data_IF_552418206431
#
_entry.id   IF_552418206431
#
_cell.length_a   1.000
_cell.length_b   1.000
_cell.length_c   1.000
_cell.angle_alpha   90.00
_cell.angle_beta   90.00
_cell.angle_gamma   90.00
#
_symmetry.space_group_name_H-M   'P 1'
#
loop_
_entity.id
_entity.type
_entity.pdbx_description
1 polymer ?
#
# COMPACT_ATOMS: atom_id res chain seq x y z
N UNK A 1 7.84 -6.46 25.24
CA UNK A 1 8.56 -7.79 24.55
C UNK A 1 9.09 -8.16 25.32
N UNK A 2 9.31 -9.47 25.73
CA UNK A 2 10.74 -9.74 26.81
C UNK A 2 11.96 -10.08 25.68
N UNK A 3 12.43 -8.94 26.37
CA UNK A 3 14.26 -9.40 25.59
C UNK A 3 14.97 -10.87 26.28
N UNK A 4 15.01 -12.04 25.44
CA UNK A 4 15.77 -12.96 25.76
C UNK A 4 16.90 -12.60 26.29
N UNK A 5 16.72 -13.83 27.38
CA UNK A 5 18.08 -13.76 28.06
C UNK A 5 19.57 -14.28 27.26
N UNK A 6 20.66 -14.05 27.92
CA UNK A 6 22.11 -14.34 27.24
C UNK A 6 21.88 -16.06 27.03
N UNK A 7 21.15 -16.92 28.28
CA UNK A 7 21.12 -18.23 28.64
C UNK A 7 20.05 -18.56 27.33
N UNK A 8 18.55 -18.27 27.15
CA UNK A 8 18.42 -18.26 26.01
C UNK A 8 18.59 -18.05 24.62
N UNK A 9 19.62 -16.90 24.42
CA UNK A 9 19.64 -16.46 23.15
C UNK A 9 20.84 -17.93 22.48
N UNK A 10 21.70 -18.38 23.51
CA UNK A 10 22.55 -19.23 23.20
C UNK A 10 22.02 -20.74 22.95
N UNK A 11 20.58 -21.12 23.64
CA UNK A 11 19.86 -22.48 23.44
C UNK A 11 19.08 -21.95 22.22
N UNK A 12 18.66 -21.00 22.03
CA UNK A 12 18.08 -20.71 20.72
C UNK A 12 19.19 -20.83 19.19
N UNK A 13 20.59 -20.47 19.25
CA UNK A 13 21.45 -20.54 18.76
C UNK A 13 22.18 -22.24 18.11
N UNK A 14 21.79 -22.66 19.24
CA UNK A 14 22.26 -23.81 19.57
C UNK A 14 21.18 -24.92 18.53
N UNK A 15 20.16 -24.61 19.11
CA UNK A 15 18.81 -25.38 18.02
C UNK A 15 18.73 -25.01 16.52
N UNK A 16 18.86 -23.69 16.25
CA UNK A 16 19.06 -23.55 14.71
C UNK A 16 20.49 -23.54 14.15
N UNK A 17 21.57 -24.04 14.79
CA UNK A 17 22.71 -24.16 14.03
C UNK A 17 22.71 -25.23 12.85
N UNK A 18 21.61 -26.60 13.35
CA UNK A 18 21.75 -27.50 12.36
C UNK A 18 20.82 -27.68 10.96
N UNK A 19 19.68 -26.73 11.72
CA UNK A 19 19.16 -26.28 10.70
C UNK A 19 18.65 -25.40 9.59
N UNK A 20 19.90 -24.11 9.99
CA UNK A 20 19.87 -22.94 9.78
C UNK A 20 21.51 -22.07 9.27
N UNK A 21 21.60 -22.43 7.95
CA UNK A 21 22.81 -21.79 7.58
C UNK A 21 23.33 -20.61 6.80
N UNK A 22 23.25 -19.71 7.86
CA UNK A 22 23.43 -18.24 7.07
C UNK A 22 24.55 -17.92 6.51
N UNK A 23 24.85 -17.60 5.55
CA UNK A 23 26.41 -17.33 5.11
C UNK A 23 25.74 -15.38 4.72
N UNK A 24 26.74 -14.74 5.38
CA UNK A 24 26.27 -13.47 5.26
C UNK A 24 27.43 -12.82 4.15
N UNK A 25 26.93 -11.68 3.32
CA UNK A 25 27.93 -10.91 1.95
C UNK A 25 29.02 -10.60 2.18
N UNK A 26 29.43 -10.21 3.51
CA UNK A 26 31.05 -10.11 3.85
C UNK A 26 31.98 -11.76 3.74
N UNK A 27 31.34 -12.76 3.67
CA UNK A 27 32.20 -14.07 3.59
C UNK A 27 32.23 -14.75 2.36
N UNK A 28 31.24 -13.96 1.32
CA UNK A 28 31.02 -14.12 -0.32
C UNK A 28 32.12 -13.07 -1.04
N UNK A 29 32.42 -11.76 -0.64
CA UNK A 29 32.94 -10.46 -1.21
C UNK A 29 34.09 -11.29 -2.45
N UNK A 30 34.91 -12.28 -1.97
CA UNK A 30 36.06 -12.73 -3.04
C UNK A 30 35.38 -13.55 -4.17
N UNK A 31 34.31 -14.43 -3.88
CA UNK A 31 33.28 -14.71 -4.69
C UNK A 31 32.50 -13.71 -5.73
N UNK A 32 31.40 -13.25 -4.80
CA UNK A 32 30.46 -12.60 -5.52
C UNK A 32 30.95 -10.67 -5.23
N UNK A 33 30.95 -9.88 -6.48
CA UNK A 33 31.19 -8.72 -6.39
C UNK A 33 29.84 -8.09 -6.08
N UNK A 34 29.29 -7.54 -4.75
CA UNK A 34 28.10 -7.01 -4.51
C UNK A 34 28.39 -5.43 -4.92
N UNK A 35 27.11 -4.65 -5.65
CA UNK A 35 27.05 -3.43 -5.51
C UNK A 35 27.17 -2.80 -4.11
N UNK A 36 27.21 -1.41 -4.12
CA UNK A 36 27.56 -0.94 -2.80
C UNK A 36 26.21 0.07 -3.08
N UNK A 37 25.63 -0.34 -1.94
CA UNK A 37 24.32 0.15 -1.72
C UNK A 37 24.40 1.81 -0.96
N UNK A 38 23.92 3.09 -1.72
CA UNK A 38 23.81 4.71 -1.02
C UNK A 38 22.43 4.69 -0.51
N UNK A 39 21.88 4.69 0.41
CA UNK A 39 20.72 5.55 1.12
C UNK A 39 20.66 6.54 1.03
N UNK A 40 19.44 7.45 0.24
CA UNK A 40 19.12 9.07 -0.12
C UNK A 40 17.79 8.73 0.75
N UNK A 41 17.91 9.36 1.38
CA UNK A 41 16.54 9.92 2.36
C UNK A 41 16.51 11.79 1.88
N UNK A 42 15.30 11.37 0.87
CA UNK A 42 14.37 12.82 0.24
C UNK A 42 13.14 13.19 1.54
N UNK A 43 13.61 14.36 2.20
CA UNK A 43 12.45 14.54 3.38
C UNK A 43 11.51 15.39 2.72
N UNK A 44 9.99 15.26 3.33
CA UNK A 44 8.81 16.22 2.86
C UNK A 44 8.25 16.42 4.10
N UNK A 45 7.58 17.56 4.05
CA UNK A 45 6.67 18.23 4.88
C UNK A 45 4.95 18.59 4.11
N UNK A 46 4.27 17.97 5.24
CA UNK A 46 2.87 17.64 4.38
C UNK A 46 2.75 19.16 4.26
N UNK A 47 1.56 19.34 3.20
CA UNK A 47 1.08 20.83 3.03
C UNK A 47 0.24 20.81 4.39
N UNK A 48 -0.71 22.31 5.03
CA UNK A 48 -1.37 22.85 6.32
C UNK A 48 -2.86 21.93 5.84
N UNK A 49 -3.42 21.67 4.52
CA UNK A 49 -4.47 21.05 4.29
C UNK A 49 -4.15 19.24 4.15
N UNK A 50 -2.96 18.77 3.95
CA UNK A 50 -2.41 17.47 4.31
C UNK A 50 -2.15 17.42 5.78
N UNK A 51 -2.04 18.31 5.92
CA UNK A 51 -1.91 18.06 7.96
C UNK A 51 -3.06 18.10 8.32
N UNK A 52 -3.65 18.60 8.33
CA UNK A 52 -5.31 19.00 8.37
C UNK A 52 -6.39 17.72 8.46
N UNK A 53 -6.25 17.29 7.22
CA UNK A 53 -6.92 16.05 6.96
C UNK A 53 -6.55 14.97 8.06
N UNK A 54 -5.30 14.56 8.11
CA UNK A 54 -4.44 13.73 9.03
C UNK A 54 -5.07 13.67 10.46
N UNK A 55 -5.01 14.65 10.21
CA UNK A 55 -4.97 15.26 12.13
C UNK A 55 -6.86 15.11 12.22
N UNK A 56 -7.50 15.45 10.99
CA UNK A 56 -9.00 14.95 11.28
C UNK A 56 -9.38 13.21 11.39
N UNK A 57 -9.15 12.98 10.61
CA UNK A 57 -9.00 11.58 10.32
C UNK A 57 -8.98 11.01 11.53
N UNK A 58 -7.58 11.54 11.88
CA UNK A 58 -6.94 10.21 13.47
C UNK A 58 -7.71 10.84 14.48
N UNK A 59 -8.69 12.06 14.48
CA UNK A 59 -9.87 12.05 15.47
C UNK A 59 -11.11 11.52 14.94
N UNK A 60 -11.31 11.38 14.19
CA UNK A 60 -12.30 10.84 13.64
C UNK A 60 -12.15 8.91 14.34
N UNK A 61 -10.90 8.37 13.49
CA UNK A 61 -10.34 6.82 14.11
C UNK A 61 -10.09 6.73 15.75
N UNK A 62 -10.29 7.51 16.29
CA UNK A 62 -10.21 7.41 17.78
C UNK A 62 -11.51 7.64 18.15
N UNK A 63 -12.80 7.82 17.71
CA UNK A 63 -14.11 8.10 18.32
C UNK A 63 -14.74 6.37 18.89
N UNK A 64 -15.27 6.36 20.30
CA UNK A 64 -15.67 4.58 20.48
C UNK A 64 -16.61 4.18 20.06
N UNK A 65 -17.23 4.79 19.10
CA UNK A 65 -18.27 4.26 18.22
C UNK A 65 -18.09 4.37 16.71
N UNK A 66 -17.67 4.20 15.61
CA UNK A 66 -18.24 4.16 14.23
C UNK A 66 -19.29 3.49 13.49
N UNK A 67 -19.80 3.99 12.58
CA UNK A 67 -20.84 2.80 12.13
C UNK A 67 -19.84 2.66 10.80
N UNK A 68 -19.17 3.01 10.05
CA UNK A 68 -18.69 2.82 8.30
C UNK A 68 -17.64 1.70 9.11
N UNK A 69 -17.49 1.88 10.66
CA UNK A 69 -16.32 0.67 10.75
C UNK A 69 -16.73 -0.81 11.31
N UNK A 70 -16.88 -1.86 11.00
CA UNK A 70 -17.43 -2.76 12.09
C UNK A 70 -16.06 -3.11 13.33
N UNK A 71 -16.66 -3.79 14.65
CA UNK A 71 -16.31 -3.20 15.87
C UNK A 71 -15.39 -4.76 15.62
N UNK A 72 -15.51 -5.53 15.20
CA UNK A 72 -14.51 -6.90 15.70
C UNK A 72 -13.33 -6.74 14.77
N UNK A 73 -13.21 -5.74 13.47
CA UNK A 73 -12.08 -5.37 12.78
C UNK A 73 -11.89 -3.71 12.35
N UNK A 74 -12.30 -3.19 13.88
CA UNK A 74 -11.88 -1.90 14.05
C UNK A 74 -10.50 -1.53 14.32
N UNK A 75 -9.72 -2.45 14.56
CA UNK A 75 -8.35 -2.24 14.92
C UNK A 75 -7.14 -2.56 13.37
N UNK A 76 -8.12 -3.65 12.74
CA UNK A 76 -7.19 -3.47 11.19
C UNK A 76 -8.16 -2.13 10.21
N UNK A 77 -8.88 -2.05 10.54
CA UNK A 77 -9.15 -0.87 9.49
C UNK A 77 -9.26 0.31 9.64
N UNK A 78 -8.65 0.57 11.07
CA UNK A 78 -7.98 1.69 11.21
C UNK A 78 -5.97 2.34 10.97
N UNK A 79 -5.88 0.73 11.11
CA UNK A 79 -4.22 0.80 10.57
C UNK A 79 -4.78 0.94 9.36
N UNK A 80 -5.52 0.20 8.16
CA UNK A 80 -5.45 0.42 6.98
C UNK A 80 -5.91 1.68 6.67
N UNK A 81 -6.75 2.40 6.87
CA UNK A 81 -7.27 3.76 6.98
C UNK A 81 -5.76 5.01 7.65
N UNK A 82 -5.25 4.62 8.11
CA UNK A 82 -3.43 5.45 8.38
C UNK A 82 -2.70 5.28 7.60
N UNK A 83 -2.46 3.63 6.87
CA UNK A 83 -1.42 3.70 5.91
C UNK A 83 -1.70 4.45 4.25
N UNK A 84 -3.42 4.29 4.25
CA UNK A 84 -3.80 5.21 2.97
C UNK A 84 -3.70 6.55 3.34
N UNK A 85 -4.04 6.78 4.20
CA UNK A 85 -3.54 8.19 4.61
C UNK A 85 -2.42 8.85 4.92
N UNK A 86 -1.15 7.82 5.12
CA UNK A 86 0.19 8.33 4.82
C UNK A 86 0.71 8.11 3.20
N UNK A 87 -0.16 7.45 2.71
CA UNK A 87 0.33 7.00 1.40
C UNK A 87 0.35 8.00 0.27
N UNK A 88 -1.47 8.35 0.39
CA UNK A 88 -1.72 9.44 -0.72
C UNK A 88 -3.22 9.73 -0.80
N UNK A 89 -3.24 10.88 -0.68
CA UNK A 89 -4.64 11.83 -0.39
C UNK A 89 -5.71 11.45 -1.34
N UNK A 90 -5.18 10.89 -2.51
CA UNK A 90 -5.92 10.24 -3.76
C UNK A 90 -6.53 8.57 -3.40
N UNK A 91 -5.51 8.37 -2.56
CA UNK A 91 -6.12 6.70 -1.98
C UNK A 91 -7.10 6.83 -1.30
N UNK A 92 -6.70 7.36 0.06
CA UNK A 92 -8.01 8.15 0.85
C UNK A 92 -8.95 8.53 0.63
N UNK A 93 -8.89 9.22 -0.12
CA UNK A 93 -10.29 9.74 -1.29
C UNK A 93 -11.30 8.74 -1.73
N UNK A 94 -10.65 7.47 -2.58
CA UNK A 94 -11.58 6.79 -2.89
C UNK A 94 -12.16 5.68 -1.62
N UNK A 95 -11.77 5.70 -0.63
CA UNK A 95 -11.76 5.14 0.48
C UNK A 95 -13.03 5.85 1.21
N UNK A 96 -13.42 7.45 1.29
CA UNK A 96 -14.10 8.01 1.91
C UNK A 96 -15.49 7.78 1.04
N UNK A 97 -15.11 8.00 -0.38
CA UNK A 97 -16.58 7.28 -1.36
C UNK A 97 -17.11 6.42 -0.98
N UNK A 98 -16.24 5.28 -0.40
CA UNK A 98 -17.02 3.53 -0.25
C UNK A 98 -17.56 3.96 1.13
N UNK A 99 -17.54 4.50 1.93
CA UNK A 99 -17.55 4.67 3.25
C UNK A 99 -19.11 5.53 3.77
N UNK A 100 -19.23 6.46 2.54
CA UNK A 100 -19.97 7.28 2.20
C UNK A 100 -20.69 6.11 1.72
N UNK A 101 -21.00 6.17 0.77
CA UNK A 101 -21.16 4.95 -0.18
C UNK A 101 -22.20 3.71 0.43
N UNK A 102 -21.36 3.09 1.43
CA UNK A 102 -22.27 1.88 2.39
C UNK A 102 -23.03 2.62 3.54
N UNK A 103 -23.07 4.10 3.88
CA UNK A 103 -23.64 4.41 5.05
C UNK A 103 -24.74 4.88 4.34
N UNK A 104 -24.96 5.32 3.14
CA UNK A 104 -26.03 5.52 2.43
C UNK A 104 -27.20 4.58 2.10
N UNK A 105 -26.39 3.37 1.67
CA UNK A 105 -27.23 1.86 1.54
C UNK A 105 -27.22 1.59 2.56
N UNK A 106 -27.09 1.62 4.14
CA UNK A 106 -27.82 0.95 5.10
C UNK A 106 -28.94 1.86 5.67
N UNK A 107 -28.67 3.43 5.12
CA UNK A 107 -29.89 3.99 5.14
C UNK A 107 -31.28 3.60 4.61
N UNK A 108 -30.43 4.05 3.01
CA UNK A 108 -31.74 3.31 1.84
C UNK A 108 -33.02 1.99 2.06
N UNK A 109 -31.65 1.27 2.78
CA UNK A 109 -32.17 -0.25 2.95
C UNK A 109 -33.12 -0.50 3.91
N UNK A 110 -33.13 0.52 4.95
CA UNK A 110 -33.55 -0.14 6.40
C UNK A 110 -33.32 -1.62 6.63
N UNK A 111 -31.95 -2.31 6.09
CA UNK A 111 -31.56 -3.47 6.63
C UNK A 111 -30.42 -3.44 7.45
N UNK A 112 -30.47 -4.08 7.83
CA UNK A 112 -29.12 -4.68 8.62
C UNK A 112 -28.10 -5.17 8.16
N UNK A 113 -28.01 -5.65 6.74
CA UNK A 113 -27.13 -6.58 5.12
C UNK A 113 -25.64 -5.86 5.75
N UNK A 114 -24.88 -6.64 6.43
CA UNK A 114 -23.74 -6.94 6.08
C UNK A 114 -22.34 -5.93 5.23
N UNK A 115 -22.01 -5.42 6.84
CA UNK A 115 -20.88 -4.29 6.71
C UNK A 115 -19.49 -5.01 6.06
N UNK A 116 -19.55 -6.16 5.85
CA UNK A 116 -18.51 -6.99 5.99
C UNK A 116 -17.24 -7.19 5.03
N UNK A 117 -17.36 -6.62 3.68
CA UNK A 117 -16.67 -7.13 2.11
C UNK A 117 -15.64 -5.76 1.45
N UNK A 118 -16.15 -4.48 1.18
CA UNK A 118 -16.09 -3.52 -0.14
C UNK A 118 -14.66 -3.32 0.94
N UNK A 119 -14.29 -2.46 1.98
CA UNK A 119 -13.40 -2.17 1.97
C UNK A 119 -12.41 -2.98 2.43
N UNK A 120 -12.70 -4.32 2.90
CA UNK A 120 -11.49 -5.30 2.73
C UNK A 120 -11.08 -6.02 1.36
N UNK A 121 -12.03 -5.97 0.34
CA UNK A 121 -12.19 -6.97 -0.58
C UNK A 121 -11.03 -6.02 -1.69
N UNK A 122 -11.21 -4.88 -1.16
CA UNK A 122 -10.56 -3.63 -2.02
C UNK A 122 -9.11 -3.57 -1.92
N UNK A 123 -8.75 -4.22 -0.60
CA UNK A 123 -7.41 -4.16 0.15
C UNK A 123 -6.75 -5.07 0.06
N UNK A 124 -7.71 -6.28 0.05
CA UNK A 124 -6.88 -7.90 -0.42
C UNK A 124 -6.58 -7.61 -1.48
N UNK A 125 -7.83 -7.29 -2.63
CA UNK A 125 -7.16 -7.09 -4.44
C UNK A 125 -5.40 -6.47 -4.36
N UNK A 126 -5.79 -5.42 -2.96
CA UNK A 126 -4.17 -5.01 -3.46
C UNK A 126 -2.93 -5.62 -2.43
N UNK A 127 -3.30 -6.33 -1.57
CA UNK A 127 -2.11 -6.93 -0.89
C UNK A 127 -2.66 -8.36 -0.62
N UNK A 128 -2.01 -9.36 -1.15
CA UNK A 128 -2.14 -10.82 -1.22
C UNK A 128 -1.23 -11.23 0.04
N UNK A 129 -0.43 -10.42 1.03
CA UNK A 129 0.68 -11.32 1.39
C UNK A 129 0.34 -10.99 3.15
N UNK A 130 -1.12 -9.97 3.37
CA UNK A 130 -1.10 -9.72 4.79
C UNK A 130 -2.00 -10.38 5.65
N UNK A 131 -3.27 -11.32 4.89
CA UNK A 131 -4.56 -11.88 5.09
C UNK A 131 -3.79 -13.58 5.36
N UNK A 132 -3.09 -13.49 6.58
CA UNK A 132 -3.09 -15.38 7.38
C UNK A 132 -4.58 -15.57 6.97
N UNK A 133 -5.01 -16.40 6.38
CA UNK A 133 -6.60 -17.36 6.08
C UNK A 133 -7.15 -17.87 7.58
N UNK A 134 -6.50 -17.22 8.98
CA UNK A 134 -7.30 -17.59 10.18
C UNK A 134 -9.04 -17.05 10.10
N UNK A 135 -9.87 -18.15 9.57
CA UNK A 135 -10.80 -17.78 9.59
C UNK A 135 -11.56 -16.93 10.55
N UNK A 136 -12.00 -15.69 10.49
CA UNK A 136 -12.54 -15.02 11.31
C UNK A 136 -13.89 -15.28 11.67
N UNK A 137 -13.84 -15.85 12.85
CA UNK A 137 -15.31 -16.41 13.21
C UNK A 137 -16.50 -15.06 12.64
N UNK A 138 -17.64 -15.43 12.02
CA UNK A 138 -18.32 -14.69 12.00
C UNK A 138 -19.12 -14.14 13.13
N UNK A 139 -19.01 -13.22 13.64
CA UNK A 139 -20.01 -12.53 14.47
C UNK A 139 -20.46 -11.66 14.10
N UNK A 140 -21.58 -12.03 13.62
CA UNK A 140 -22.38 -10.95 12.75
C UNK A 140 -23.05 -10.29 14.38
N UNK A 141 -22.39 -9.42 14.60
CA UNK A 141 -23.23 -7.96 15.41
C UNK A 141 -24.28 -7.82 14.87
N UNK A 142 -25.69 -8.13 14.56
CA UNK A 142 -26.79 -7.64 14.13
C UNK A 142 -26.41 -5.50 15.08
N UNK A 143 -26.21 -5.20 14.39
CA UNK A 143 -26.15 -3.42 14.47
C UNK A 143 -27.67 -3.04 14.82
N UNK A 144 -27.80 -2.29 16.53
CA UNK A 144 -29.02 -2.28 17.49
C UNK A 144 -29.93 -1.40 16.57
N UNK A 145 -30.85 -1.32 16.00
CA UNK A 145 -31.96 -0.29 15.20
C UNK A 145 -31.22 0.46 15.16
N UNK A 146 -30.96 1.02 13.79
CA UNK A 146 -29.81 1.76 13.65
C UNK A 146 -30.57 3.33 13.99
N UNK A 147 -29.64 4.21 14.59
CA UNK A 147 -29.37 5.09 15.14
C UNK A 147 -28.89 5.98 13.90
N UNK A 148 -29.99 5.70 12.94
CA UNK A 148 -30.00 6.66 11.98
C UNK A 148 -29.12 8.25 11.37
N UNK A 149 -29.61 8.87 12.85
CA UNK A 149 -29.00 10.10 12.92
C UNK A 149 -27.73 10.10 13.13
N UNK A 150 -26.75 8.89 14.14
CA UNK A 150 -25.79 8.99 14.35
C UNK A 150 -24.97 9.02 12.78
N UNK A 151 -25.89 7.78 12.31
CA UNK A 151 -25.13 7.66 10.52
C UNK A 151 -24.88 8.86 9.70
N UNK A 152 -26.11 9.63 9.79
CA UNK A 152 -26.54 11.13 9.07
C UNK A 152 -24.97 11.82 9.32
N UNK A 153 -24.36 11.57 10.90
CA UNK A 153 -23.61 12.80 11.00
C UNK A 153 -22.54 12.44 11.14
N UNK A 154 -22.20 10.81 10.60
CA UNK A 154 -20.66 9.79 10.45
C UNK A 154 -20.75 10.44 8.93
N UNK A 155 -21.43 10.18 8.45
CA UNK A 155 -21.85 10.71 6.66
C UNK A 155 -20.99 12.03 6.49
N UNK A 156 -22.10 12.94 7.21
CA UNK A 156 -21.34 14.75 7.03
C UNK A 156 -20.14 14.60 7.06
N UNK A 157 -19.61 14.21 8.27
CA UNK A 157 -17.77 14.39 8.78
C UNK A 157 -17.20 13.56 7.30
N UNK A 158 -17.46 12.47 7.19
CA UNK A 158 -16.72 11.36 5.99
C UNK A 158 -16.77 12.26 4.30
N UNK A 159 -18.00 13.43 4.29
CA UNK A 159 -18.00 14.15 3.28
C UNK A 159 -17.05 15.33 3.09
N UNK A 160 -17.06 15.52 4.72
CA UNK A 160 -15.64 16.92 4.89
C UNK A 160 -14.50 16.27 4.57
N UNK A 161 -14.02 15.10 4.84
CA UNK A 161 -12.67 15.07 4.68
C UNK A 161 -12.74 14.18 2.75
N UNK A 162 -13.35 14.28 2.50
CA UNK A 162 -13.62 13.51 0.88
C UNK A 162 -13.10 15.03 0.65
N UNK A 163 -14.17 15.99 0.40
CA UNK A 163 -14.60 17.26 -0.11
C UNK A 163 -12.55 18.37 0.47
N UNK A 164 -12.16 17.95 1.76
CA UNK A 164 -10.96 18.09 1.94
C UNK A 164 -9.86 17.81 1.38
N UNK A 165 -9.88 16.37 0.86
CA UNK A 165 -8.62 15.55 -0.05
C UNK A 165 -9.01 16.02 -1.37
N UNK A 166 -10.32 15.95 -1.81
CA UNK A 166 -10.35 16.44 -4.03
C UNK A 166 -9.43 17.72 -3.28
N UNK A 167 -9.38 18.95 -2.60
CA UNK A 167 -9.08 20.43 -2.89
C UNK A 167 -7.65 19.96 -2.52
N UNK A 168 -7.19 18.72 -2.42
CA UNK A 168 -5.33 18.20 -2.37
C UNK A 168 -5.10 18.46 -3.50
N UNK A 169 -4.60 19.30 -4.43
CA UNK A 169 -4.00 19.37 -5.64
C UNK A 169 -2.77 18.46 -6.04
N UNK A 170 -1.91 18.96 -4.71
CA UNK A 170 -0.33 18.50 -5.28
C UNK A 170 -0.49 17.50 -3.68
N UNK A 171 -0.16 16.47 -3.98
CA UNK A 171 0.75 15.53 -2.73
C UNK A 171 2.02 15.98 -2.81
N UNK A 172 2.49 16.06 -1.26
CA UNK A 172 3.73 16.48 -0.88
C UNK A 172 5.00 15.38 -1.37
N UNK A 173 4.27 14.12 -0.55
CA UNK A 173 5.00 12.90 -0.86
C UNK A 173 5.67 12.47 -2.53
N UNK A 174 4.43 12.87 -3.08
CA UNK A 174 4.47 12.70 -4.46
C UNK A 174 5.29 13.83 -5.32
N UNK A 175 5.41 14.72 -4.86
CA UNK A 175 6.31 15.53 -5.55
C UNK A 175 7.73 15.40 -5.45
N UNK A 176 7.86 15.38 -3.79
CA UNK A 176 9.33 14.81 -3.10
C UNK A 176 9.77 13.61 -3.98
N UNK A 177 8.79 12.38 -4.16
CA UNK A 177 9.07 11.06 -4.69
C UNK A 177 10.03 11.71 -6.16
N UNK A 178 9.73 12.56 -7.15
CA UNK A 178 10.32 12.75 -8.19
C UNK A 178 11.77 14.14 -8.24
N UNK A 179 11.71 14.70 -6.51
CA UNK A 179 13.06 15.00 -6.66
C UNK A 179 13.78 14.20 -6.47
N UNK A 180 13.58 12.99 -5.61
CA UNK A 180 14.17 11.78 -5.34
C UNK A 180 14.99 11.48 -6.83
N UNK A 181 13.50 10.92 -7.37
CA UNK A 181 14.03 10.36 -8.92
C UNK A 181 15.06 11.11 -9.49
N UNK A 182 15.15 12.43 -9.62
CA UNK A 182 15.54 13.37 -10.77
C UNK A 182 17.69 13.05 -9.62
N UNK A 183 17.63 13.21 -8.49
CA UNK A 183 18.42 12.96 -7.99
C UNK A 183 19.33 11.45 -8.17
N UNK A 184 18.64 10.51 -7.84
CA UNK A 184 18.66 9.42 -8.06
C UNK A 184 19.49 8.95 -9.89
N UNK A 185 18.59 9.30 -10.73
CA UNK A 185 18.95 9.30 -11.92
C UNK A 185 20.12 10.11 -12.28
N UNK A 186 20.65 11.56 -11.88
CA UNK A 186 21.94 12.07 -11.41
C UNK A 186 22.92 11.01 -11.44
N UNK A 187 22.88 10.56 -10.31
CA UNK A 187 23.65 9.43 -9.72
C UNK A 187 24.03 8.46 -10.35
N UNK A 188 22.89 7.94 -10.74
CA UNK A 188 22.84 6.74 -11.76
C UNK A 188 23.70 7.41 -12.88
N UNK A 189 23.63 8.33 -13.78
CA UNK A 189 24.60 9.03 -14.80
C UNK A 189 25.88 8.85 -14.45
N UNK A 190 26.49 9.78 -13.41
CA UNK A 190 27.70 9.33 -12.88
C UNK A 190 28.60 8.70 -12.64
N UNK A 191 27.86 7.17 -12.25
CA UNK A 191 28.26 5.96 -11.99
C UNK A 191 28.31 5.13 -13.33
N UNK A 192 27.54 5.80 -14.73
CA UNK A 192 27.83 5.20 -15.81
C UNK A 192 26.34 3.76 -15.64
N UNK A 193 25.79 3.85 -14.94
CA UNK A 193 24.57 3.14 -14.79
C UNK A 193 23.36 3.46 -15.30
N UNK A 194 22.29 2.75 -15.83
CA UNK A 194 21.06 2.73 -16.69
C UNK A 194 20.45 3.56 -15.94
N UNK A 195 19.30 4.42 -15.89
CA UNK A 195 18.87 5.31 -15.34
C UNK A 195 17.64 4.88 -15.03
N UNK A 196 17.35 3.43 -14.07
CA UNK A 196 15.84 2.91 -13.77
C UNK A 196 16.00 2.93 -12.35
N UNK A 197 14.72 2.83 -12.50
CA UNK A 197 14.18 3.28 -10.65
C UNK A 197 13.14 1.85 -10.63
N UNK A 198 12.82 1.25 -9.54
CA UNK A 198 11.84 0.46 -8.80
C UNK A 198 11.03 1.44 -7.82
N UNK A 199 10.08 1.42 -8.06
CA UNK A 199 8.82 2.59 -7.01
C UNK A 199 8.36 1.82 -6.35
N UNK A 200 8.03 1.60 -5.11
CA UNK A 200 7.17 0.67 -4.52
C UNK A 200 6.12 1.19 -3.81
N UNK A 201 5.21 0.74 -3.77
CA UNK A 201 3.58 1.42 -3.15
C UNK A 201 2.40 0.69 -2.61
N UNK A 202 2.46 0.45 -1.33
CA UNK A 202 1.38 -0.42 -0.92
C UNK A 202 0.30 -0.30 -0.87
N UNK A 203 -0.32 0.72 -2.24
CA UNK A 203 -1.75 0.82 -2.57
C UNK A 203 -1.75 1.10 -4.24
N UNK A 204 -2.75 0.15 -4.82
CA UNK A 204 -2.66 -0.04 -6.64
C UNK A 204 -3.43 1.46 -6.89
N UNK A 205 -4.04 2.23 -5.86
CA UNK A 205 -4.64 3.65 -5.93
C UNK A 205 -3.80 4.56 -6.24
N UNK A 206 -2.64 4.20 -5.48
CA UNK A 206 -1.38 4.91 -5.40
C UNK A 206 -0.10 4.60 -6.38
N UNK A 207 -0.46 3.55 -6.52
CA UNK A 207 0.17 2.98 -8.39
C UNK A 207 -0.49 3.93 -9.20
N UNK A 208 -1.50 3.82 -9.28
CA UNK A 208 -2.34 4.47 -10.43
C UNK A 208 -2.01 6.10 -10.54
N UNK A 209 -2.22 6.79 -9.57
CA UNK A 209 -2.12 8.18 -9.28
C UNK A 209 -0.28 8.36 -9.76
N UNK A 210 0.15 8.05 -9.10
CA UNK A 210 1.59 7.86 -9.54
C UNK A 210 2.46 7.38 -10.91
N UNK A 211 1.61 6.62 -11.51
CA UNK A 211 1.64 5.97 -12.89
C UNK A 211 0.67 7.59 -14.03
N UNK A 212 -0.13 7.80 -13.74
CA UNK A 212 -0.51 9.04 -14.24
C UNK A 212 0.66 10.50 -14.31
N UNK A 213 0.99 10.48 -12.84
CA UNK A 213 1.62 11.84 -12.58
C UNK A 213 3.02 11.90 -13.45
N UNK A 214 3.87 10.36 -13.83
CA UNK A 214 4.72 9.85 -14.21
C UNK A 214 5.28 10.37 -15.83
N UNK A 215 3.57 9.59 -16.50
CA UNK A 215 3.56 10.12 -17.68
C UNK A 215 3.22 11.44 -17.95
N UNK A 216 2.91 12.41 -17.56
CA UNK A 216 2.66 13.85 -17.44
C UNK A 216 4.05 14.53 -17.59
N UNK A 217 4.80 13.81 -16.70
CA UNK A 217 6.35 14.17 -16.42
C UNK A 217 7.36 13.37 -17.78
N UNK A 218 6.84 13.10 -18.71
CA UNK A 218 7.33 12.53 -19.97
C UNK A 218 7.66 11.33 -19.76
N UNK A 219 7.77 10.63 -18.73
CA UNK A 219 7.90 9.51 -18.66
C UNK A 219 6.64 8.41 -19.43
N UNK A 220 5.99 9.00 -20.57
CA UNK A 220 4.46 8.28 -21.25
C UNK A 220 5.94 6.72 -22.31
N UNK A 221 4.56 5.60 -21.62
CA UNK A 221 5.73 4.43 -22.58
C UNK A 221 6.94 3.70 -21.88
N UNK A 222 7.28 4.68 -20.75
CA UNK A 222 8.36 4.00 -20.13
C UNK A 222 8.35 3.68 -18.63
N UNK A 223 6.67 3.50 -18.11
CA UNK A 223 6.75 3.61 -16.79
C UNK A 223 5.53 1.80 -17.25
N UNK A 224 6.24 0.75 -16.15
CA UNK A 224 5.77 0.19 -16.32
C UNK A 224 4.72 -0.76 -14.80
N UNK A 225 3.19 -1.07 -14.81
CA UNK A 225 2.65 -1.10 -13.72
C UNK A 225 3.27 -2.33 -13.04
N UNK A 226 3.27 -2.79 -12.01
CA UNK A 226 3.93 -4.47 -11.86
C UNK A 226 2.65 -4.70 -10.11
N UNK A 227 1.69 -5.08 -10.22
CA UNK A 227 1.10 -5.51 -8.82
C UNK A 227 0.36 -7.07 -8.75
N UNK A 228 -0.24 -7.50 -7.80
CA UNK A 228 -0.56 -8.91 -7.57
C UNK A 228 -1.45 -9.40 -8.98
N UNK A 229 -1.98 -9.03 -9.35
CA UNK A 229 -2.92 -9.19 -10.55
C UNK A 229 -2.49 -9.30 -12.22
N UNK A 230 -1.91 -8.11 -12.36
CA UNK A 230 -1.12 -7.94 -14.02
C UNK A 230 -1.67 -8.68 -15.08
N UNK A 231 -3.13 -9.13 -14.75
CA UNK A 231 -3.58 -9.83 -15.91
C UNK A 231 -4.43 -8.56 -17.11
N UNK A 232 -4.53 -7.65 -16.65
CA UNK A 232 -4.19 -6.12 -17.61
C UNK A 232 -3.97 -6.66 -19.24
N UNK A 233 -4.87 -6.05 -20.38
CA UNK A 233 -4.25 -5.79 -21.30
C UNK A 233 -2.95 -5.27 -21.61
N UNK A 234 -2.64 -4.50 -20.93
CA UNK A 234 -1.26 -3.58 -21.42
C UNK A 234 -0.29 -3.69 -20.85
N UNK A 235 -0.17 -4.83 -19.34
CA UNK A 235 0.51 -5.67 -18.47
C UNK A 235 1.19 -7.11 -19.67
N UNK A 236 -0.16 -7.50 -19.70
CA UNK A 236 -0.50 -8.84 -21.00
C UNK A 236 0.48 -8.52 -22.02
N UNK A 237 0.11 -7.50 -22.79
CA UNK A 237 0.68 -7.37 -24.05
C UNK A 237 2.48 -6.69 -23.88
N UNK A 238 3.11 -5.76 -22.59
CA UNK A 238 4.81 -5.76 -22.01
C UNK A 238 5.14 -7.02 -22.44
N UNK A 239 4.27 -7.93 -21.65
CA UNK A 239 5.12 -9.33 -20.96
C UNK A 239 5.86 -10.47 -22.14
N UNK A 240 4.16 -10.37 -23.53
CA UNK A 240 4.49 -10.59 -24.70
C UNK A 240 5.56 -10.39 -25.46
N UNK A 241 5.79 -8.90 -25.36
CA UNK A 241 6.95 -8.03 -25.74
C UNK A 241 8.05 -8.43 -25.14
N UNK A 242 8.24 -8.27 -24.10
CA UNK A 242 9.31 -8.86 -23.37
C UNK A 242 9.74 -11.00 -23.64
N UNK A 243 9.48 -11.69 -23.82
CA UNK A 243 8.87 -13.02 -23.99
C UNK A 243 9.94 -12.58 -25.49
N UNK A 244 8.95 -12.06 -26.48
CA UNK A 244 9.71 -12.21 -27.67
C UNK A 244 10.86 -11.70 -28.08
N UNK A 245 11.19 -10.55 -27.31
CA UNK A 245 12.62 -9.64 -27.41
C UNK A 245 13.74 -10.86 -26.74
N UNK A 246 13.71 -11.58 -25.34
CA UNK A 246 14.49 -12.14 -24.82
C UNK A 246 14.23 -14.07 -25.24
N UNK A 247 13.42 -14.10 -25.98
CA UNK A 247 13.47 -15.86 -26.75
C UNK A 247 14.81 -16.10 -26.98
N UNK A 248 14.97 -17.32 -26.17
CA UNK A 248 16.39 -17.81 -26.62
C UNK A 248 17.43 -17.52 -25.31
N UNK A 249 17.34 -16.99 -24.63
CA UNK A 249 18.16 -16.25 -23.52
C UNK A 249 18.09 -16.22 -22.59
N UNK A 250 19.52 -16.79 -21.15
CA UNK A 250 19.09 -17.23 -20.40
C UNK A 250 17.74 -16.55 -19.39
N UNK A 251 17.34 -15.52 -19.91
CA UNK A 251 16.28 -14.79 -19.00
C UNK A 251 14.98 -15.41 -18.95
N UNK A 252 14.73 -16.29 -20.22
CA UNK A 252 13.55 -17.00 -20.33
C UNK A 252 13.68 -18.41 -20.09
N UNK A 253 13.05 -18.59 -18.92
CA UNK A 253 13.51 -19.64 -18.45
C UNK A 253 12.05 -20.87 -18.82
N UNK A 254 11.60 -20.46 -19.74
CA UNK A 254 10.23 -21.55 -20.09
C UNK A 254 8.77 -21.93 -18.83
N UNK A 255 9.39 -21.34 -17.78
CA UNK A 255 8.51 -21.57 -16.59
C UNK A 255 7.54 -20.21 -16.30
N UNK A 256 6.01 -20.61 -16.21
CA UNK A 256 5.14 -19.62 -16.04
C UNK A 256 5.01 -19.43 -14.70
N UNK A 257 5.66 -19.77 -14.11
CA UNK A 257 6.04 -18.93 -12.33
C UNK A 257 7.38 -17.81 -11.88
N UNK A 258 8.13 -18.36 -13.46
CA UNK A 258 9.87 -17.69 -12.98
C UNK A 258 9.79 -16.56 -14.02
N UNK A 259 9.12 -16.60 -15.26
CA UNK A 259 9.22 -15.85 -16.53
C UNK A 259 8.34 -14.39 -16.53
#
# INVERSE_FOLDING_TARGET
GHSLTDEEFMELRRRLQPVCKRTLRRQVLEYIKYTKRIAIVEEFFPTENEQRLYDMVTDYLNKPKLYALPNSQRQLMTLILRKLLASSTYAIYGTFCSLINRLQDIIAKNDNVLLKNLVIEEYEEDNDEWVDNEEIEEDIEELPPADIEGIKKEISELEQFRDLAEKIKKNSKAEHLFVALDKGFEQLRHLGAASKALIFTESKRTQEFLYGHLEKRGYKGKVVRFNGTNTDKESTAIYQAWLKKHKGTPKVTGSLTAD
#
